data_IF_588444528535
#
_entry.id   IF_588444528535
#
_cell.length_a   1.000
_cell.length_b   1.000
_cell.length_c   1.000
_cell.angle_alpha   90.00
_cell.angle_beta   90.00
_cell.angle_gamma   90.00
#
_symmetry.space_group_name_H-M   'P 1'
#
loop_
_entity.id
_entity.type
_entity.pdbx_description
1 polymer ?
#
# COMPACT_ATOMS: atom_id res chain seq x y z
N UNK A 1 14.85 39.58 50.92
CA UNK A 1 13.28 40.00 50.45
C UNK A 1 13.07 39.76 49.10
N UNK A 2 13.00 38.74 48.84
CA UNK A 2 12.55 38.62 47.02
C UNK A 2 11.16 39.38 46.79
N UNK A 3 11.32 40.48 45.61
CA UNK A 3 10.51 40.92 45.19
C UNK A 3 10.51 40.53 43.66
N UNK A 4 9.03 39.47 43.33
CA UNK A 4 9.41 38.73 42.10
C UNK A 4 8.50 39.93 40.84
N UNK A 5 9.40 39.58 40.05
CA UNK A 5 8.85 40.13 38.17
C UNK A 5 7.46 39.67 38.42
N UNK A 6 6.87 40.34 37.32
CA UNK A 6 5.34 40.13 36.68
C UNK A 6 5.19 38.85 35.70
N UNK A 7 4.43 37.98 35.33
CA UNK A 7 4.31 37.03 34.13
C UNK A 7 3.65 37.85 32.73
N UNK A 8 4.51 38.03 31.80
CA UNK A 8 4.36 38.05 30.45
C UNK A 8 3.02 37.14 30.05
N UNK A 9 1.82 37.66 29.78
CA UNK A 9 1.41 36.95 28.82
C UNK A 9 1.79 36.42 27.91
N UNK A 10 2.48 35.25 27.25
CA UNK A 10 2.62 34.79 25.92
C UNK A 10 1.29 34.04 25.30
N UNK A 11 0.04 34.97 24.87
CA UNK A 11 -0.43 34.29 24.10
C UNK A 11 0.08 33.83 23.01
N UNK A 12 0.39 32.07 22.48
CA UNK A 12 0.72 31.06 22.01
C UNK A 12 -0.30 30.96 20.76
N UNK A 13 -0.48 31.98 19.85
CA UNK A 13 -1.20 32.13 18.71
C UNK A 13 -0.85 30.26 17.93
N UNK A 14 -1.13 29.24 18.48
CA UNK A 14 -0.68 27.86 17.35
C UNK A 14 -1.13 28.80 15.76
N UNK A 15 0.29 28.76 15.08
CA UNK A 15 -0.05 28.96 13.56
C UNK A 15 -1.06 27.84 13.01
N UNK A 16 -1.94 28.30 12.98
CA UNK A 16 -2.75 27.70 11.20
C UNK A 16 -1.70 27.98 10.27
N UNK A 17 -0.88 26.86 9.83
CA UNK A 17 -0.11 26.33 8.61
C UNK A 17 -1.63 26.53 7.80
N UNK A 18 -1.23 27.79 6.90
CA UNK A 18 -1.53 28.12 5.83
C UNK A 18 -1.35 27.50 5.09
N UNK A 19 -1.88 26.35 4.26
CA UNK A 19 -1.88 25.87 3.10
C UNK A 19 -1.26 26.90 2.08
N UNK A 20 -0.49 27.06 1.35
CA UNK A 20 -0.05 27.99 0.71
C UNK A 20 -0.48 27.04 -0.38
N UNK A 21 -0.93 27.89 -1.47
CA UNK A 21 -1.23 27.14 -3.00
C UNK A 21 -0.25 26.23 -3.29
N UNK A 22 -0.41 25.01 -3.48
CA UNK A 22 1.06 24.34 -4.17
C UNK A 22 0.63 24.45 -5.72
N UNK A 23 1.20 24.78 -6.60
CA UNK A 23 0.53 24.37 -8.02
C UNK A 23 1.02 22.94 -8.07
N UNK A 24 -0.20 22.06 -7.20
CA UNK A 24 0.18 20.64 -8.01
C UNK A 24 -0.56 20.48 -9.38
N UNK A 25 0.66 20.32 -10.25
CA UNK A 25 0.27 19.90 -11.32
C UNK A 25 -0.54 18.57 -11.28
N UNK A 26 -1.61 18.36 -12.36
CA UNK A 26 -2.34 16.82 -12.03
C UNK A 26 -1.19 15.70 -11.42
N UNK A 27 -1.58 15.09 -10.52
CA UNK A 27 -0.76 14.19 -10.14
C UNK A 27 -1.99 12.71 -10.35
N UNK A 28 -1.71 12.40 -11.81
CA UNK A 28 -2.65 11.17 -12.07
C UNK A 28 -4.03 12.18 -12.02
N UNK A 29 -4.98 11.22 -11.70
CA UNK A 29 -6.37 11.41 -12.13
C UNK A 29 -7.02 11.82 -10.49
N UNK A 30 -6.15 12.10 -9.54
CA UNK A 30 -6.46 12.80 -8.16
C UNK A 30 -7.33 13.99 -8.33
N UNK A 31 -8.70 14.58 -7.75
CA UNK A 31 -8.85 15.64 -7.32
C UNK A 31 -8.14 16.34 -6.45
N UNK A 32 -8.01 17.71 -6.56
CA UNK A 32 -7.27 18.43 -5.17
C UNK A 32 -7.24 18.07 -3.88
N UNK A 33 -8.61 17.97 -3.74
CA UNK A 33 -9.33 17.76 -2.14
C UNK A 33 -8.34 16.56 -1.59
N UNK A 34 -8.28 15.44 -2.93
CA UNK A 34 -7.95 13.98 -2.49
C UNK A 34 -6.17 13.96 -2.68
N UNK A 35 -5.87 14.97 -2.91
CA UNK A 35 -4.08 15.13 -3.36
C UNK A 35 -3.64 15.76 -1.95
N UNK A 36 -4.61 16.54 -1.18
CA UNK A 36 -4.61 16.87 -0.08
C UNK A 36 -4.33 15.83 1.25
N UNK A 37 -5.29 14.69 1.14
CA UNK A 37 -5.78 13.86 1.78
C UNK A 37 -4.42 12.89 1.66
N UNK A 38 -3.70 12.40 0.30
CA UNK A 38 -3.22 11.87 -0.16
C UNK A 38 -1.30 12.69 0.74
N UNK A 39 -1.51 13.88 0.66
CA UNK A 39 -0.39 14.56 1.23
C UNK A 39 -0.16 14.30 2.48
N UNK A 40 -1.59 14.39 3.53
CA UNK A 40 -1.70 14.42 5.12
C UNK A 40 -1.13 13.03 5.50
N UNK A 41 -1.56 11.81 4.61
CA UNK A 41 -1.42 10.61 4.98
C UNK A 41 0.33 10.53 4.89
N UNK A 42 1.08 11.34 3.93
CA UNK A 42 2.32 10.92 3.38
C UNK A 42 2.79 11.87 4.90
N UNK A 43 2.48 12.80 4.76
CA UNK A 43 3.51 14.09 5.61
C UNK A 43 3.67 12.76 7.64
N UNK A 44 1.92 12.68 8.01
CA UNK A 44 1.76 11.81 9.05
C UNK A 44 2.94 10.71 8.62
N UNK A 45 2.86 10.29 8.07
CA UNK A 45 3.99 8.75 7.95
C UNK A 45 5.93 9.18 7.82
N UNK A 46 5.82 10.48 7.52
CA UNK A 46 6.97 10.80 7.39
C UNK A 46 7.87 10.93 8.91
N UNK A 47 8.91 10.36 8.67
CA UNK A 47 10.07 10.30 9.84
C UNK A 47 9.98 12.24 10.30
N UNK A 48 10.57 12.27 11.59
CA UNK A 48 11.09 13.41 11.76
C UNK A 48 12.33 14.41 11.20
N UNK A 49 12.17 15.02 10.02
CA UNK A 49 13.65 15.56 9.23
C UNK A 49 13.58 14.74 8.41
N UNK A 50 13.28 13.71 7.65
CA UNK A 50 13.14 12.92 6.76
C UNK A 50 12.35 13.80 5.43
N UNK A 51 13.03 14.16 4.18
CA UNK A 51 12.74 14.28 3.11
C UNK A 51 11.20 13.29 2.23
N UNK A 52 11.85 11.85 2.56
CA UNK A 52 11.18 11.54 1.49
C UNK A 52 10.64 9.73 2.41
N UNK A 53 9.36 8.97 2.19
CA UNK A 53 9.08 8.05 2.80
C UNK A 53 10.62 6.58 2.35
N UNK A 54 10.67 6.12 3.62
CA UNK A 54 11.41 5.00 3.00
C UNK A 54 10.90 3.63 3.57
N UNK A 55 11.92 2.67 3.29
CA UNK A 55 11.39 1.19 3.59
C UNK A 55 10.83 0.91 5.02
N UNK A 56 10.42 1.91 6.30
CA UNK A 56 10.48 1.74 7.38
C UNK A 56 8.84 3.12 6.96
N UNK A 57 9.00 4.04 6.90
CA UNK A 57 7.59 4.88 6.94
C UNK A 57 6.47 4.38 5.58
N UNK A 58 7.11 3.77 4.57
CA UNK A 58 6.80 3.86 3.30
C UNK A 58 5.14 2.67 3.77
N UNK A 59 5.41 1.50 4.22
CA UNK A 59 3.89 0.75 5.48
C UNK A 59 3.06 1.20 6.16
N UNK A 60 3.64 2.06 6.91
CA UNK A 60 3.01 3.15 7.90
C UNK A 60 1.61 4.23 7.11
N UNK A 61 2.14 4.64 5.72
CA UNK A 61 1.74 5.15 4.94
C UNK A 61 0.42 4.72 4.31
N UNK A 62 1.07 3.21 3.44
CA UNK A 62 0.07 2.39 2.80
C UNK A 62 -1.05 1.65 4.25
N UNK A 63 -0.49 1.73 5.01
CA UNK A 63 -1.61 1.16 6.49
C UNK A 63 -2.66 2.24 6.32
N UNK A 64 -2.85 2.92 6.26
CA UNK A 64 -4.00 4.09 6.36
C UNK A 64 -4.40 4.03 5.15
N UNK A 65 -3.78 3.67 3.50
CA UNK A 65 -5.04 3.30 2.48
C UNK A 65 -5.48 1.62 2.26
N UNK A 66 -5.03 1.10 3.16
CA UNK A 66 -6.09 -0.39 3.22
C UNK A 66 -7.15 -0.24 4.53
N UNK A 67 -8.02 -1.24 4.12
CA UNK A 67 -9.54 -1.39 4.67
C UNK A 67 -8.74 -1.64 6.08
N UNK A 68 -9.10 -0.49 7.47
CA UNK A 68 -8.83 -0.95 8.54
C UNK A 68 -9.70 -2.53 9.29
N UNK A 69 -10.00 -3.11 8.92
CA UNK A 69 -10.33 -4.53 9.10
C UNK A 69 -9.44 -5.35 8.68
N UNK A 70 -8.58 -5.31 7.67
CA UNK A 70 -7.64 -5.99 6.82
C UNK A 70 -6.38 -6.04 7.68
N UNK A 71 -6.43 -7.34 9.03
CA UNK A 71 -5.06 -7.61 9.97
C UNK A 71 -4.31 -7.96 9.32
N UNK A 72 -3.62 -7.13 8.36
CA UNK A 72 -2.43 -7.70 7.90
C UNK A 72 -1.23 -7.93 8.74
N UNK A 73 -0.42 -8.83 8.54
CA UNK A 73 0.99 -8.88 9.26
C UNK A 73 2.05 -7.55 8.72
N UNK A 74 2.53 -7.27 9.40
CA UNK A 74 3.25 -6.05 9.20
C UNK A 74 4.66 -6.73 7.56
N UNK A 75 4.94 -7.73 7.54
CA UNK A 75 5.63 -8.63 6.15
C UNK A 75 4.80 -8.31 5.04
N UNK A 76 2.97 -8.76 5.19
CA UNK A 76 2.46 -8.22 4.26
C UNK A 76 2.03 -6.71 3.96
N UNK A 77 2.26 -5.80 4.53
CA UNK A 77 2.33 -4.44 4.28
C UNK A 77 3.31 -4.13 3.50
N UNK A 78 4.65 -4.74 4.29
CA UNK A 78 5.90 -4.72 3.69
C UNK A 78 6.23 -4.68 2.16
N UNK A 79 5.53 -5.79 1.99
CA UNK A 79 5.19 -6.29 0.29
C UNK A 79 4.27 -5.44 -0.64
N UNK A 80 3.39 -5.04 0.38
CA UNK A 80 1.89 -4.39 -0.76
C UNK A 80 2.96 -2.78 -0.67
N UNK A 81 3.47 -1.95 0.43
CA UNK A 81 4.58 -0.56 0.53
C UNK A 81 5.38 -0.93 -0.80
N UNK A 82 6.20 -2.32 -0.98
CA UNK A 82 7.33 -2.09 -1.98
C UNK A 82 6.89 -1.77 -2.91
N UNK A 83 5.58 -2.34 -3.66
CA UNK A 83 4.84 -1.99 -4.69
C UNK A 83 4.82 -0.20 -5.44
N UNK A 84 4.99 0.43 -4.14
CA UNK A 84 4.61 2.10 -4.07
C UNK A 84 6.32 2.66 -4.42
N UNK A 85 7.36 1.77 -4.27
CA UNK A 85 8.65 2.31 -4.80
C UNK A 85 8.87 1.59 -6.00
N UNK A 86 8.08 2.09 -7.55
CA UNK A 86 8.18 1.69 -8.49
C UNK A 86 9.71 1.58 -9.11
N UNK A 87 10.42 2.93 -8.43
CA UNK A 87 12.27 3.16 -8.10
C UNK A 87 13.05 1.90 -8.16
N UNK A 88 12.58 1.09 -6.93
CA UNK A 88 13.37 0.88 -5.79
C UNK A 88 14.55 1.38 -5.52
N UNK A 89 14.10 2.60 -5.36
CA UNK A 89 15.42 3.60 -4.68
C UNK A 89 15.30 3.38 -2.99
N UNK A 90 14.37 3.14 -2.58
CA UNK A 90 14.20 3.00 -0.83
C UNK A 90 13.88 3.74 -0.66
N UNK A 91 13.26 5.44 -1.20
CA UNK A 91 13.13 6.07 -1.16
C UNK A 91 11.87 6.87 -1.93
N UNK A 92 10.71 7.12 -1.85
CA UNK A 92 9.47 7.70 -2.44
C UNK A 92 9.05 8.70 -1.90
N UNK A 93 9.58 9.72 -3.11
CA UNK A 93 8.86 10.93 -3.30
C UNK A 93 7.70 11.30 -2.95
N UNK A 94 7.03 12.73 -2.72
CA UNK A 94 5.76 12.32 -2.87
C UNK A 94 5.03 12.22 -4.01
N UNK A 95 5.72 12.79 -4.89
CA UNK A 95 5.27 12.93 -6.53
C UNK A 95 4.75 11.36 -7.29
N UNK A 96 5.46 10.33 -6.73
CA UNK A 96 5.48 9.05 -6.70
C UNK A 96 4.73 8.06 -5.98
N UNK A 97 4.77 8.58 -4.55
CA UNK A 97 3.48 8.31 -3.68
C UNK A 97 1.91 8.33 -4.11
N UNK A 98 1.76 9.71 -4.53
CA UNK A 98 0.68 10.39 -4.83
C UNK A 98 0.32 9.69 -5.87
N UNK A 99 0.81 9.97 -7.26
CA UNK A 99 0.92 8.72 -8.37
C UNK A 99 0.25 7.28 -8.26
N UNK A 100 0.99 6.51 -7.31
CA UNK A 100 0.54 5.55 -7.20
C UNK A 100 -0.97 5.26 -5.72
N UNK A 101 -1.23 6.23 -5.49
CA UNK A 101 -2.48 6.65 -4.75
C UNK A 101 -3.71 6.58 -5.56
N UNK A 102 -3.72 7.49 -6.91
CA UNK A 102 -3.98 7.71 -8.19
C UNK A 102 -4.32 6.64 -8.65
N UNK A 103 -3.71 5.57 -8.83
CA UNK A 103 -3.47 4.14 -9.99
C UNK A 103 -4.37 3.22 -8.92
N UNK A 104 -4.30 3.26 -7.53
CA UNK A 104 -5.24 2.55 -6.93
C UNK A 104 -6.99 2.95 -6.55
N UNK A 105 -6.78 4.15 -6.53
CA UNK A 105 -8.81 4.94 -5.97
C UNK A 105 -8.75 5.16 -7.31
N UNK A 106 -8.02 5.94 -8.76
CA UNK A 106 -8.71 6.59 -9.83
C UNK A 106 -8.15 6.08 -10.93
N UNK A 107 -7.36 5.19 -10.87
CA UNK A 107 -6.75 4.30 -11.80
C UNK A 107 -7.80 3.62 -12.66
N UNK A 108 -7.65 3.27 -14.31
CA UNK A 108 -8.87 2.49 -15.16
C UNK A 108 -8.08 1.03 -14.58
N UNK A 109 -8.66 -0.08 -15.19
CA UNK A 109 -8.58 -1.36 -15.23
C UNK A 109 -7.08 -1.62 -15.34
N UNK A 110 -6.46 -0.93 -16.21
CA UNK A 110 -5.17 -0.93 -17.15
C UNK A 110 -4.36 -0.61 -16.01
N UNK A 111 -4.44 0.43 -15.27
CA UNK A 111 -3.49 1.32 -14.51
C UNK A 111 -3.67 0.13 -13.08
N UNK A 112 -5.03 -0.41 -12.99
CA UNK A 112 -4.37 -1.42 -11.81
C UNK A 112 -4.15 -2.63 -12.41
N UNK A 113 -4.29 -3.42 -13.46
CA UNK A 113 -3.13 -4.26 -13.97
C UNK A 113 -2.16 -4.35 -14.31
N UNK A 114 -1.98 -3.31 -14.40
CA UNK A 114 -0.14 -2.79 -14.43
C UNK A 114 0.16 -2.84 -13.21
N UNK A 115 -0.31 -2.14 -12.07
CA UNK A 115 0.40 -1.67 -10.56
C UNK A 115 0.74 -2.81 -9.87
N UNK A 116 -0.37 -4.21 -9.98
CA UNK A 116 -0.35 -5.59 -9.36
C UNK A 116 0.93 -6.14 -10.23
N UNK A 117 0.83 -6.15 -11.74
CA UNK A 117 1.84 -6.89 -12.06
C UNK A 117 3.27 -6.11 -11.50
N UNK A 118 3.24 -5.10 -11.56
CA UNK A 118 4.58 -4.52 -11.21
C UNK A 118 5.00 -4.85 -9.67
N UNK A 119 4.44 -5.12 -8.95
CA UNK A 119 4.23 -5.21 -7.67
C UNK A 119 4.99 -6.96 -7.33
N UNK A 120 4.52 -7.58 -8.20
CA UNK A 120 4.93 -9.10 -8.81
C UNK A 120 6.15 -9.36 -9.54
N UNK A 121 6.51 -8.56 -10.15
CA UNK A 121 7.79 -8.67 -11.27
C UNK A 121 8.94 -7.44 -10.17
N UNK A 122 9.36 -8.55 -9.27
CA UNK A 122 10.40 -8.06 -8.21
C UNK A 122 11.51 -7.67 -8.61
N UNK A 123 12.05 -7.86 -10.13
CA UNK A 123 13.35 -7.56 -10.66
C UNK A 123 13.11 -6.93 -12.39
N UNK A 124 11.61 -6.42 -12.51
CA UNK A 124 11.74 -5.09 -13.13
C UNK A 124 11.85 -5.71 -14.60
N UNK A 125 11.40 -7.00 -15.07
CA UNK A 125 11.87 -7.50 -16.53
C UNK A 125 10.49 -6.79 -17.34
N UNK A 126 9.74 -6.90 -16.85
CA UNK A 126 8.09 -6.17 -17.67
C UNK A 126 7.81 -7.93 -17.95
N UNK A 127 8.11 -9.11 -17.65
CA UNK A 127 7.69 -10.22 -17.41
C UNK A 127 8.02 -11.47 -16.25
N UNK A 128 7.26 -11.88 -15.79
CA UNK A 128 7.03 -13.05 -14.75
C UNK A 128 7.18 -14.19 -15.58
N UNK A 129 8.66 -15.24 -14.93
CA UNK A 129 8.97 -16.14 -15.76
C UNK A 129 8.37 -17.37 -14.61
N UNK A 130 7.91 -18.25 -15.03
CA UNK A 130 7.12 -19.44 -14.32
C UNK A 130 7.61 -20.08 -13.17
N UNK A 131 9.23 -19.67 -12.53
CA UNK A 131 9.72 -19.45 -11.73
C UNK A 131 9.65 -18.26 -10.31
N UNK A 132 9.56 -17.15 -10.74
CA UNK A 132 8.61 -15.97 -10.38
C UNK A 132 7.60 -16.50 -9.82
N UNK A 133 6.34 -16.87 -10.50
CA UNK A 133 5.39 -17.16 -10.11
C UNK A 133 4.97 -18.47 -9.16
N UNK A 134 6.12 -19.21 -9.33
CA UNK A 134 6.04 -19.99 -8.47
C UNK A 134 7.01 -20.05 -6.95
N UNK A 135 7.80 -19.11 -6.45
CA UNK A 135 8.28 -18.27 -5.67
C UNK A 135 7.46 -17.32 -4.68
N UNK A 136 6.57 -16.61 -6.02
CA UNK A 136 5.59 -15.89 -5.27
C UNK A 136 4.66 -16.49 -4.36
N UNK A 137 4.04 -18.17 -4.97
CA UNK A 137 3.38 -18.11 -4.62
C UNK A 137 3.64 -19.45 -3.45
N UNK A 138 4.90 -19.66 -3.12
CA UNK A 138 5.76 -20.41 -1.98
C UNK A 138 5.95 -19.30 -0.90
N UNK A 139 6.08 -17.74 -1.49
CA UNK A 139 6.46 -16.58 -0.09
C UNK A 139 5.00 -16.42 0.69
N UNK A 140 4.69 -16.90 1.79
CA UNK A 140 4.38 -16.59 2.43
C UNK A 140 3.07 -15.52 2.44
N UNK A 141 3.70 -14.35 2.46
CA UNK A 141 3.41 -12.61 2.07
C UNK A 141 3.00 -12.44 0.80
N UNK A 142 3.40 -12.93 -0.10
CA UNK A 142 3.09 -12.57 -0.91
C UNK A 142 2.01 -13.31 -1.72
N UNK A 143 2.18 -14.52 -1.35
CA UNK A 143 1.07 -15.56 -1.66
C UNK A 143 -0.14 -15.09 -1.47
N UNK A 144 -0.16 -14.26 0.06
CA UNK A 144 -1.50 -14.29 0.73
C UNK A 144 -1.79 -13.05 0.72
N UNK A 145 -1.25 -11.41 -0.20
CA UNK A 145 -1.51 -10.41 -1.07
C UNK A 145 -2.21 -11.10 -2.39
N UNK A 146 -1.91 -11.96 -2.75
CA UNK A 146 -1.67 -12.54 -4.30
C UNK A 146 -2.54 -13.44 -5.03
N UNK A 147 -2.73 -14.47 -3.58
CA UNK A 147 -3.54 -15.54 -3.66
C UNK A 147 -4.17 -15.70 -4.80
N UNK A 148 -5.26 -15.12 -4.95
CA UNK A 148 -6.31 -15.27 -6.10
C UNK A 148 -5.55 -14.59 -7.86
N UNK A 149 -4.73 -13.74 -7.49
CA UNK A 149 -4.21 -13.28 -8.95
C UNK A 149 -3.25 -14.14 -8.99
N UNK A 150 -2.74 -15.41 -8.30
CA UNK A 150 -1.73 -15.70 -8.78
C UNK A 150 -2.09 -17.38 -9.19
N UNK A 151 -3.21 -17.47 -8.97
CA UNK A 151 -4.01 -18.91 -9.47
C UNK A 151 -4.41 -18.64 -10.99
N UNK A 152 -4.79 -17.59 -11.08
CA UNK A 152 -5.09 -17.60 -12.54
C UNK A 152 -3.86 -17.17 -13.46
N UNK A 153 -2.73 -16.85 -12.73
CA UNK A 153 -1.56 -16.87 -13.49
C UNK A 153 -0.76 -18.22 -13.97
N UNK A 154 -0.84 -18.59 -13.02
CA UNK A 154 -0.34 -20.24 -12.93
C UNK A 154 -0.45 -21.10 -13.99
N UNK A 155 -1.50 -21.22 -14.59
CA UNK A 155 -2.23 -21.96 -16.08
C UNK A 155 -1.27 -21.14 -17.61
N UNK A 156 -1.30 -19.58 -16.79
CA UNK A 156 -0.51 -19.30 -18.37
C UNK A 156 1.07 -19.48 -17.94
N UNK A 157 1.56 -18.93 -17.24
CA UNK A 157 3.20 -19.40 -16.61
C UNK A 157 3.83 -20.67 -16.93
N UNK A 158 2.67 -21.76 -16.82
CA UNK A 158 3.02 -23.05 -16.89
C UNK A 158 2.92 -23.74 -18.68
N UNK A 159 2.21 -22.60 -19.02
CA UNK A 159 1.52 -23.29 -20.73
C UNK A 159 2.48 -22.26 -21.50
N UNK A 160 3.02 -21.15 -21.37
CA UNK A 160 3.70 -20.24 -21.91
C UNK A 160 5.16 -20.05 -21.34
N UNK A 161 5.64 -20.41 -19.97
CA UNK A 161 7.04 -19.97 -19.32
C UNK A 161 7.21 -18.95 -18.96
N UNK A 162 6.53 -17.90 -19.26
CA UNK A 162 6.64 -16.28 -19.08
C UNK A 162 5.24 -15.47 -19.12
N UNK A 163 5.01 -15.20 -17.65
CA UNK A 163 3.86 -14.24 -17.95
C UNK A 163 4.18 -12.88 -18.44
N UNK A 164 3.56 -12.06 -19.23
CA UNK A 164 3.46 -10.67 -19.76
C UNK A 164 2.31 -9.97 -19.36
N UNK A 165 2.30 -8.72 -18.98
CA UNK A 165 1.10 -7.81 -18.59
C UNK A 165 0.41 -7.64 -19.37
N UNK A 166 0.45 -8.30 -20.71
CA UNK A 166 -0.89 -8.28 -21.52
C UNK A 166 -1.25 -9.91 -21.22
N UNK A 167 -0.92 -11.24 -21.29
CA UNK A 167 -1.42 -12.26 -20.84
C UNK A 167 -1.85 -11.88 -19.49
N UNK A 168 -0.74 -11.37 -18.34
CA UNK A 168 -2.00 -11.38 -17.09
C UNK A 168 -3.41 -10.18 -17.52
N UNK A 169 -3.27 -9.72 -18.05
CA UNK A 169 -4.80 -8.29 -18.17
C UNK A 169 -5.47 -9.17 -18.96
N UNK A 170 -5.74 -10.12 -19.69
CA UNK A 170 -6.65 -11.36 -20.28
C UNK A 170 -7.21 -11.99 -19.62
N UNK A 171 -6.54 -12.49 -18.31
CA UNK A 171 -7.05 -12.90 -17.31
C UNK A 171 -7.88 -12.37 -16.21
N UNK A 172 -6.90 -11.27 -16.01
CA UNK A 172 -7.49 -10.34 -14.38
C UNK A 172 -8.70 -8.97 -15.34
N UNK A 173 -9.65 -9.55 -14.32
CA UNK A 173 -10.20 -8.22 -14.76
C UNK A 173 -9.99 -7.21 -13.70
N UNK A 174 -10.43 -6.75 -12.15
CA UNK A 174 -9.39 -5.93 -11.38
C UNK A 174 -8.48 -6.89 -10.59
N UNK A 175 -7.67 -6.73 -10.50
CA UNK A 175 -6.18 -7.86 -9.51
C UNK A 175 -7.21 -7.39 -7.61
N UNK A 176 -7.06 -8.79 -7.60
CA UNK A 176 -7.62 -9.23 -6.25
C UNK A 176 -7.04 -8.33 -4.92
N UNK A 177 -5.54 -8.17 -4.82
CA UNK A 177 -5.03 -7.24 -4.31
C UNK A 177 -5.76 -5.97 -3.91
N UNK A 178 -6.07 -5.06 -4.61
CA UNK A 178 -6.69 -4.14 -4.57
C UNK A 178 -8.34 -3.93 -4.10
N UNK A 179 -8.86 -5.19 -3.28
CA UNK A 179 -9.41 -5.17 -2.55
C UNK A 179 -9.55 -4.93 -1.18
N UNK A 180 -7.99 -5.19 -0.75
CA UNK A 180 -7.59 -4.60 0.14
C UNK A 180 -7.55 -3.07 0.43
N UNK A 181 -7.12 -2.28 -0.13
CA UNK A 181 -7.84 -1.08 -0.53
C UNK A 181 -9.12 -0.61 0.14
N UNK A 182 -9.03 1.16 0.77
CA UNK A 182 -10.51 1.19 0.81
C UNK A 182 -11.11 2.07 -0.28
N UNK A 183 -12.08 1.87 0.06
CA UNK A 183 -13.09 2.40 -1.25
C UNK A 183 -12.58 3.85 -2.26
N UNK A 184 -12.33 4.69 -1.40
CA UNK A 184 -11.84 5.77 -1.31
C UNK A 184 -11.11 6.90 -0.49
N UNK A 185 -10.46 7.22 -0.65
CA UNK A 185 -9.43 8.73 -0.24
C UNK A 185 -9.84 8.60 1.04
N UNK A 186 -11.50 9.48 1.35
CA UNK A 186 -11.98 10.48 2.29
C UNK A 186 -12.31 9.00 3.18
N UNK A 187 -12.14 7.97 3.08
CA UNK A 187 -12.22 6.68 4.13
C UNK A 187 -10.61 6.98 4.90
N UNK A 188 -9.77 6.86 4.21
CA UNK A 188 -8.51 6.59 4.27
C UNK A 188 -8.04 7.71 5.19
N UNK A 189 -8.71 8.68 5.01
CA UNK A 189 -8.39 10.46 5.89
C UNK A 189 -9.15 10.49 7.41
N UNK A 190 -9.85 9.63 7.98
CA UNK A 190 -10.63 9.36 9.40
C UNK A 190 -9.38 8.62 10.28
N UNK A 191 -8.91 9.59 11.04
CA UNK A 191 -7.92 9.16 11.85
C UNK A 191 -8.83 7.96 12.74
N UNK A 192 -7.85 6.98 13.04
CA UNK A 192 -8.22 5.55 14.13
C UNK A 192 -8.12 6.50 15.46
N UNK A 193 -9.78 6.63 15.74
CA UNK A 193 -9.98 7.73 17.19
C UNK A 193 -11.04 6.61 17.48
N UNK A 194 -10.78 5.72 18.11
CA UNK A 194 -11.30 4.49 19.43
C UNK A 194 -11.48 3.38 18.51
N UNK A 195 -10.87 2.46 18.23
CA UNK A 195 -11.34 1.13 18.39
C UNK A 195 -11.04 0.27 19.86
N UNK A 196 -11.84 1.03 20.22
CA UNK A 196 -12.46 0.65 21.89
C UNK A 196 -13.96 0.36 21.85
N UNK A 197 -14.25 -1.07 21.54
CA UNK A 197 -16.01 -1.46 21.57
C UNK A 197 -16.71 -0.97 20.23
N UNK A 198 -16.69 -1.98 19.22
CA UNK A 198 -17.63 -2.51 18.26
C UNK A 198 -17.15 -3.89 18.05
N UNK A 199 -17.77 -4.83 18.88
CA UNK A 199 -17.71 -6.48 18.26
C UNK A 199 -19.13 -6.42 17.40
N UNK A 200 -19.41 -7.04 16.84
CA UNK A 200 -20.24 -7.76 16.13
C UNK A 200 -20.42 -7.93 14.58
N UNK A 201 -20.28 -9.36 13.66
CA UNK A 201 -20.83 -9.69 12.49
C UNK A 201 -19.85 -9.17 11.28
N UNK A 202 -19.70 -10.03 10.12
CA UNK A 202 -19.55 -11.36 10.18
C UNK A 202 -18.49 -11.42 8.39
N UNK A 203 -17.41 -12.74 8.55
CA UNK A 203 -16.79 -13.30 7.14
C UNK A 203 -15.80 -12.24 6.96
N UNK A 204 -14.49 -11.92 7.96
CA UNK A 204 -13.47 -11.56 7.32
C UNK A 204 -12.42 -12.36 7.49
N UNK A 205 -11.55 -12.43 7.08
CA UNK A 205 -10.33 -13.63 6.57
C UNK A 205 -9.47 -13.20 7.91
N UNK A 206 -9.70 -14.41 8.99
CA UNK A 206 -8.47 -13.83 10.11
C UNK A 206 -7.81 -14.26 9.52
N UNK A 207 -6.32 -13.98 9.51
CA UNK A 207 -4.83 -14.14 9.03
C UNK A 207 -4.40 -15.29 9.35
N UNK A 208 -3.76 -15.97 9.40
CA UNK A 208 -3.64 -16.55 8.10
C UNK A 208 -5.16 -17.23 7.09
N UNK A 209 -5.48 -16.90 6.10
CA UNK A 209 -6.94 -17.50 5.11
C UNK A 209 -6.74 -19.04 6.18
N UNK A 210 -7.67 -19.33 5.56
CA UNK A 210 -7.84 -21.42 5.81
C UNK A 210 -7.78 -21.48 4.66
N UNK A 211 -6.26 -22.26 4.38
CA UNK A 211 -5.70 -22.74 2.96
C UNK A 211 -3.99 -22.40 3.14
N UNK A 212 -3.54 -21.86 3.81
CA UNK A 212 -1.98 -22.12 4.39
C UNK A 212 -1.70 -22.63 5.56
N UNK A 213 -2.43 -24.09 5.80
CA UNK A 213 -1.54 -25.01 6.35
C UNK A 213 -1.68 -26.21 5.47
N UNK A 214 -0.84 -26.29 5.01
CA UNK A 214 0.23 -27.24 4.82
C UNK A 214 1.39 -27.34 3.63
N UNK A 215 2.30 -26.91 4.40
CA UNK A 215 3.76 -27.45 4.10
C UNK A 215 4.13 -27.71 5.35
N UNK A 216 3.94 -29.23 5.65
CA UNK A 216 4.47 -29.62 6.94
C UNK A 216 6.07 -29.40 6.51
N UNK A 217 6.67 -29.61 8.02
CA UNK A 217 8.28 -29.05 8.39
C UNK A 217 9.53 -30.18 7.53
N UNK A 218 8.37 -30.68 6.63
CA UNK A 218 9.45 -32.08 5.68
C UNK A 218 10.16 -31.10 4.30
N UNK A 219 9.74 -30.40 3.84
CA UNK A 219 10.52 -29.81 2.75
C UNK A 219 11.71 -29.14 2.86
N UNK A 220 12.16 -28.48 3.91
CA UNK A 220 13.25 -27.22 4.71
C UNK A 220 14.53 -28.06 4.31
N UNK A 221 14.54 -29.49 3.84
CA UNK A 221 15.88 -29.60 3.51
C UNK A 221 15.92 -31.08 2.42
N UNK A 222 16.63 -29.72 1.71
CA UNK A 222 16.97 -30.31 0.02
C UNK A 222 17.15 -28.57 -0.82
#
# INVERSE_FOLDING_TARGET
>A
MYARTAPDHVSGKRGVRRHSSIDIAPIGNLQKHEVLIAKQIYDDALPIGATYLNRRSLPRAVRALIVPSAQLPDQCLDYIASGFDSSRSGSVPFVDFARRVSDVFRGSRSDRQKMAFDMMDTNGRGVLRSSDVVALAADQYAAAVFAQDLDTLLDVAIATGTVSLDDASRVWNVPAVFRLFVASLDNAAVPQRSAESAAVADDVPLWPPAGLKNLTDHERRY
#
